data_IF_557848208389
#
_entry.id   IF_557848208389
#
_cell.length_a   1.000
_cell.length_b   1.000
_cell.length_c   1.000
_cell.angle_alpha   90.00
_cell.angle_beta   90.00
_cell.angle_gamma   90.00
#
_symmetry.space_group_name_H-M   'P 1'
#
loop_
_entity.id
_entity.type
_entity.pdbx_description
1 polymer ?
#
# COMPACT_ATOMS: atom_id res chain seq x y z
N UNK A 1 9.21 25.50 2.61
CA UNK A 1 8.04 25.90 2.73
C UNK A 1 7.77 27.21 1.85
N UNK A 2 7.57 27.56 1.10
CA UNK A 2 7.05 29.33 0.66
C UNK A 2 5.76 29.69 0.97
N UNK A 3 5.11 28.82 1.76
CA UNK A 3 4.06 29.70 2.34
C UNK A 3 2.96 30.09 1.46
N UNK A 4 2.87 29.28 0.18
CA UNK A 4 2.12 29.67 -0.53
C UNK A 4 1.95 30.43 -1.70
N UNK A 5 3.39 30.95 -1.39
CA UNK A 5 3.98 31.90 -2.75
C UNK A 5 3.81 31.39 -4.38
N UNK A 6 3.81 29.93 -4.50
CA UNK A 6 3.58 29.48 -5.65
C UNK A 6 3.13 27.96 -6.09
N UNK A 7 2.33 27.85 -6.60
CA UNK A 7 1.46 26.52 -7.10
C UNK A 7 2.07 25.58 -8.38
N UNK A 8 2.48 24.48 -8.31
CA UNK A 8 3.08 23.76 -9.56
C UNK A 8 1.96 22.74 -9.24
N UNK A 9 1.50 22.15 -10.28
CA UNK A 9 0.54 21.14 -11.23
C UNK A 9 1.57 19.85 -10.99
N UNK A 10 1.02 18.83 -9.87
CA UNK A 10 1.42 17.60 -9.90
C UNK A 10 0.85 16.67 -10.28
N UNK A 11 0.33 16.24 -11.24
CA UNK A 11 -0.88 15.19 -12.19
C UNK A 11 -0.59 14.59 -13.44
N UNK A 12 0.79 14.15 -13.41
CA UNK A 12 1.00 13.61 -14.59
C UNK A 12 0.65 12.10 -14.25
N UNK A 13 0.17 11.27 -15.13
CA UNK A 13 -0.30 10.41 -15.21
C UNK A 13 -1.67 10.01 -14.83
N UNK A 14 -2.95 11.34 -14.41
CA UNK A 14 -3.70 11.43 -14.01
C UNK A 14 -4.77 12.03 -15.48
N UNK A 15 -5.43 11.52 -16.05
CA UNK A 15 -5.88 11.82 -17.46
C UNK A 15 -6.63 13.12 -17.18
N UNK A 16 -6.90 13.88 -18.47
CA UNK A 16 -6.84 15.20 -18.61
C UNK A 16 -8.16 15.81 -18.18
N UNK A 17 -9.27 14.55 -18.73
CA UNK A 17 -10.43 14.48 -18.10
C UNK A 17 -10.97 14.01 -16.46
N UNK A 18 -10.32 13.76 -15.82
CA UNK A 18 -10.26 13.16 -14.38
C UNK A 18 -10.65 14.10 -13.63
N UNK A 19 -11.89 14.63 -13.11
CA UNK A 19 -11.77 15.58 -11.58
C UNK A 19 -11.22 14.71 -10.70
N UNK A 20 -10.30 15.05 -9.78
CA UNK A 20 -9.92 15.07 -8.45
C UNK A 20 -10.53 15.64 -7.44
N UNK A 21 -11.39 14.69 -6.65
CA UNK A 21 -12.41 14.97 -5.25
C UNK A 21 -11.17 15.18 -4.07
N UNK A 22 -10.57 13.96 -4.33
CA UNK A 22 -10.29 14.13 -2.43
C UNK A 22 -8.66 13.80 -2.82
N UNK A 23 -7.99 13.89 -2.06
CA UNK A 23 -6.79 13.28 -1.69
C UNK A 23 -6.13 13.23 -0.29
N UNK A 24 -5.16 11.85 0.27
CA UNK A 24 -4.66 11.47 1.42
C UNK A 24 -3.36 11.40 1.09
N UNK A 25 -2.03 11.32 1.76
CA UNK A 25 -1.31 11.12 2.09
C UNK A 25 -1.06 9.83 2.89
N UNK A 26 -0.01 9.19 2.79
CA UNK A 26 0.28 8.01 3.46
C UNK A 26 1.32 8.36 4.83
N UNK A 27 0.81 8.44 5.83
CA UNK A 27 1.78 9.42 7.23
C UNK A 27 2.97 8.03 7.86
N UNK A 28 3.18 7.40 6.56
CA UNK A 28 4.78 5.97 6.96
C UNK A 28 5.33 6.48 5.55
N UNK A 29 4.99 6.89 4.84
CA UNK A 29 5.26 6.93 3.72
C UNK A 29 5.11 8.37 2.80
N UNK A 30 6.34 9.51 3.46
CA UNK A 30 5.49 10.95 3.11
C UNK A 30 5.61 10.92 1.74
N UNK A 31 6.00 10.31 0.65
CA UNK A 31 6.06 10.95 -0.61
C UNK A 31 5.14 9.91 -1.12
N UNK A 32 4.39 8.93 -0.77
CA UNK A 32 3.49 8.49 -1.22
C UNK A 32 1.69 9.24 -1.20
N UNK A 33 0.85 9.43 -2.27
CA UNK A 33 -0.25 9.63 -1.67
C UNK A 33 -1.27 9.00 -2.49
N UNK A 34 -2.46 8.83 -2.45
CA UNK A 34 -3.70 8.72 -3.45
C UNK A 34 -4.76 9.64 -3.37
N UNK A 35 -5.25 9.77 -4.58
CA UNK A 35 -5.91 10.73 -5.26
C UNK A 35 -7.15 10.38 -5.79
N UNK A 36 -8.54 10.37 -4.83
CA UNK A 36 -9.54 9.82 -5.16
C UNK A 36 -10.33 10.77 -6.32
N UNK A 37 -11.13 10.31 -7.56
CA UNK A 37 -11.26 10.62 -8.33
C UNK A 37 -12.57 10.63 -8.94
N UNK A 38 -13.35 11.01 -10.31
CA UNK A 38 -14.21 10.30 -11.18
C UNK A 38 -14.22 9.42 -11.74
N UNK A 39 -12.64 9.41 -11.91
CA UNK A 39 -11.80 7.67 -12.75
C UNK A 39 -11.29 6.40 -12.01
N UNK A 40 -11.72 6.84 -10.31
CA UNK A 40 -11.13 5.60 -9.76
C UNK A 40 -10.28 6.37 -8.58
N UNK A 41 -9.19 5.38 -7.85
CA UNK A 41 -8.18 5.66 -6.79
C UNK A 41 -6.82 6.17 -7.87
N UNK A 42 -6.25 6.75 -7.90
CA UNK A 42 -4.85 7.32 -8.25
C UNK A 42 -3.44 7.41 -7.18
N UNK A 43 -2.42 6.37 -7.05
CA UNK A 43 -1.44 6.41 -6.21
C UNK A 43 -0.17 7.23 -7.13
N UNK A 44 0.49 8.52 -6.19
CA UNK A 44 1.92 8.65 -6.51
C UNK A 44 2.81 7.77 -5.42
N UNK A 45 4.12 7.63 -5.65
CA UNK A 45 5.34 7.33 -4.49
C UNK A 45 6.11 8.58 -4.93
N UNK A 46 5.89 9.56 -5.43
CA UNK A 46 7.17 10.20 -5.84
C UNK A 46 6.87 11.77 -5.67
N UNK A 47 6.27 11.93 -4.60
CA UNK A 47 5.26 13.04 -4.22
C UNK A 47 4.15 13.55 -5.16
N UNK A 48 3.63 13.13 -6.22
CA UNK A 48 2.80 13.95 -7.25
C UNK A 48 3.52 13.82 -8.36
N UNK A 49 5.08 13.17 -8.82
CA UNK A 49 5.94 13.77 -9.85
C UNK A 49 5.51 12.32 -11.11
N UNK A 50 4.97 11.76 -10.72
CA UNK A 50 3.90 10.58 -11.58
C UNK A 50 2.92 10.13 -11.04
N UNK A 51 1.80 9.47 -11.52
CA UNK A 51 0.45 8.76 -10.92
C UNK A 51 0.01 7.61 -11.54
N UNK A 52 -0.24 6.50 -11.05
CA UNK A 52 -0.51 5.59 -11.90
C UNK A 52 -1.80 5.00 -10.96
N UNK A 53 -2.21 4.01 -11.81
CA UNK A 53 -3.80 4.06 -11.12
C UNK A 53 -4.00 2.65 -10.58
N UNK A 54 -4.57 2.98 -9.28
CA UNK A 54 -4.53 2.30 -8.30
C UNK A 54 -6.50 1.38 -7.73
N UNK A 55 -6.49 0.83 -9.00
CA UNK A 55 -8.33 0.55 -9.22
C UNK A 55 -8.38 -1.08 -8.75
N UNK A 56 -7.70 -2.10 -8.79
CA UNK A 56 -7.53 -3.84 -8.68
C UNK A 56 -8.66 -3.57 -7.95
N UNK A 57 -9.37 -4.37 -8.01
CA UNK A 57 -10.55 -5.22 -7.23
C UNK A 57 -11.80 -4.23 -6.85
N UNK A 58 -11.42 -2.67 -7.28
CA UNK A 58 -12.87 -1.67 -7.12
C UNK A 58 -13.57 -1.81 -8.33
N UNK A 59 -15.23 -1.56 -7.32
CA UNK A 59 -16.17 -1.85 -8.56
C UNK A 59 -16.93 -0.65 -8.65
N UNK A 60 -16.34 0.22 -8.03
CA UNK A 60 -17.02 1.91 -8.31
C UNK A 60 -16.11 2.56 -8.67
N UNK A 61 -15.72 3.35 -9.44
CA UNK A 61 -14.69 4.79 -9.79
C UNK A 61 -15.03 6.19 -9.33
N UNK A 62 -16.19 6.23 -9.19
CA UNK A 62 -17.01 7.75 -8.47
C UNK A 62 -16.23 7.72 -7.17
N UNK A 63 -14.83 8.26 -6.86
CA UNK A 63 -14.33 8.46 -5.20
C UNK A 63 -15.03 9.58 -4.93
N UNK A 64 -15.31 10.08 -4.04
CA UNK A 64 -15.38 11.52 -3.22
C UNK A 64 -14.52 11.44 -1.82
N UNK A 65 -14.28 10.48 -1.55
CA UNK A 65 -13.13 10.62 -0.40
C UNK A 65 -12.15 9.65 0.26
N UNK A 66 -10.91 9.77 0.83
CA UNK A 66 -10.17 8.94 1.08
C UNK A 66 -9.72 8.78 2.22
N UNK A 67 -9.53 7.86 3.00
CA UNK A 67 -8.97 7.73 4.86
C UNK A 67 -7.88 6.24 4.61
N UNK A 68 -6.70 6.63 5.47
CA UNK A 68 -5.47 5.60 5.49
C UNK A 68 -5.95 5.44 7.16
N UNK A 69 -5.86 4.09 6.93
CA UNK A 69 -5.43 3.41 8.54
C UNK A 69 -3.89 3.23 7.93
N UNK A 70 -3.11 3.60 8.76
CA UNK A 70 -1.53 2.58 8.34
C UNK A 70 -1.11 2.18 9.87
N UNK A 71 -2.42 1.79 10.68
CA UNK A 71 -2.00 0.07 11.43
C UNK A 71 -2.60 -0.92 10.98
N UNK A 72 -3.55 -0.46 9.71
CA UNK A 72 -3.86 -2.08 9.27
C UNK A 72 -3.51 -1.98 7.74
N UNK A 73 -2.88 -1.03 7.19
CA UNK A 73 -2.53 -0.62 5.96
C UNK A 73 -4.00 -0.77 4.57
N UNK A 74 -4.63 -0.06 5.62
CA UNK A 74 -6.11 -0.02 4.72
C UNK A 74 -6.53 1.62 4.11
N UNK A 75 -6.67 1.73 3.15
CA UNK A 75 -7.40 2.62 2.50
C UNK A 75 -8.93 2.04 2.41
N UNK A 76 -9.43 3.54 2.77
CA UNK A 76 -11.13 3.31 2.82
C UNK A 76 -11.15 4.53 1.97
N UNK A 77 -11.98 4.20 0.93
CA UNK A 77 -13.20 4.71 -0.09
C UNK A 77 -14.39 5.10 -0.31
N UNK A 78 -14.36 6.22 0.12
CA UNK A 78 -16.27 6.35 -0.07
C UNK A 78 -16.46 6.83 -1.25
N UNK A 79 -17.41 6.11 -1.84
CA UNK A 79 -18.14 6.29 -3.44
C UNK A 79 -18.91 6.83 -3.59
N UNK A 80 -19.85 7.00 -5.12
CA UNK A 80 -20.85 7.57 -5.64
C UNK A 80 -21.45 6.73 -7.19
N UNK A 81 -22.29 6.29 -7.17
CA UNK A 81 -23.26 5.23 -6.15
C UNK A 81 -22.23 4.22 -5.75
N UNK A 82 -22.69 4.29 -4.22
CA UNK A 82 -21.76 3.52 -3.82
C UNK A 82 -22.07 3.75 -1.98
N UNK A 83 -21.49 2.51 -1.53
CA UNK A 83 -21.25 2.45 0.12
C UNK A 83 -19.12 2.91 0.35
N UNK A 84 -18.74 2.63 0.85
CA UNK A 84 -17.62 2.86 1.32
C UNK A 84 -16.64 1.40 1.38
N UNK A 85 -15.75 1.45 0.48
CA UNK A 85 -15.06 -0.02 -0.01
C UNK A 85 -13.86 0.20 0.64
N UNK A 86 -13.06 -0.80 1.09
CA UNK A 86 -11.70 -0.97 1.94
C UNK A 86 -10.89 -1.67 1.06
N UNK A 87 -9.55 -1.62 0.86
CA UNK A 87 -8.64 -2.32 0.46
C UNK A 87 -7.25 -2.28 2.13
N UNK A 88 -7.00 -3.77 1.71
CA UNK A 88 -5.60 -4.07 2.30
C UNK A 88 -4.98 -3.95 1.49
N UNK A 89 -3.93 -3.96 1.89
CA UNK A 89 -2.69 -3.77 0.88
C UNK A 89 -1.36 -3.28 1.31
N UNK A 90 -0.13 -4.23 1.42
CA UNK A 90 1.35 -4.18 2.07
C UNK A 90 1.92 -2.58 1.45
N UNK A 91 1.18 -2.00 0.20
CA UNK A 91 1.91 -0.71 -0.37
C UNK A 91 1.36 0.54 0.23
N UNK A 92 0.23 0.44 1.13
CA UNK A 92 -0.68 0.87 2.09
C UNK A 92 0.09 0.86 3.72
N UNK A 93 0.78 2.22 3.87
CA UNK A 93 1.46 2.13 5.27
C UNK A 93 2.94 1.54 5.60
N UNK A 94 2.96 1.70 4.08
CA UNK A 94 4.90 1.53 4.31
C UNK A 94 5.47 -0.26 4.35
N UNK A 95 4.88 -1.16 4.81
CA UNK A 95 4.76 -2.42 5.11
C UNK A 95 5.13 -3.46 3.95
N UNK A 96 6.61 -3.92 3.34
CA UNK A 96 6.87 -4.60 2.61
C UNK A 96 6.36 -5.47 2.65
N UNK A 97 6.04 -6.84 1.85
CA UNK A 97 5.59 -8.00 1.93
C UNK A 97 7.06 -8.80 2.10
N UNK A 98 7.10 -9.54 3.16
CA UNK A 98 8.51 -10.09 3.95
C UNK A 98 9.39 -9.32 5.05
N UNK A 99 8.72 -7.68 4.98
CA UNK A 99 8.62 -7.14 6.53
C UNK A 99 7.87 -7.40 7.49
N UNK A 100 8.83 -8.10 8.55
CA UNK A 100 7.70 -8.98 9.36
C UNK A 100 8.16 -8.48 11.09
N UNK A 101 9.45 -7.11 10.70
CA UNK A 101 9.45 -6.26 12.40
C UNK A 101 9.04 -5.34 11.73
N UNK A 102 8.24 -4.32 10.69
CA UNK A 102 7.79 -3.07 10.33
C UNK A 102 9.46 -2.48 10.31
N UNK A 103 10.13 -2.43 9.99
CA UNK A 103 11.35 -1.79 9.70
C UNK A 103 11.34 -0.98 8.40
N UNK A 104 10.38 -1.29 7.32
CA UNK A 104 10.37 -0.66 5.99
C UNK A 104 11.22 -0.97 5.09
N UNK A 105 12.30 -2.19 5.56
CA UNK A 105 13.04 -3.12 4.82
C UNK A 105 13.06 -4.57 4.66
N UNK A 106 13.28 -5.08 3.84
CA UNK A 106 13.25 -6.39 4.05
C UNK A 106 14.90 -6.99 4.42
N UNK A 107 15.56 -7.67 5.34
CA UNK A 107 16.39 -7.68 5.17
C UNK A 107 16.84 -9.24 6.46
N UNK A 108 17.71 -9.47 6.65
CA UNK A 108 17.86 -10.09 8.12
C UNK A 108 17.76 -10.27 9.53
N UNK A 109 17.41 -9.23 9.96
CA UNK A 109 16.20 -9.28 11.05
C UNK A 109 14.77 -9.70 10.35
N UNK A 110 14.34 -9.64 9.33
CA UNK A 110 13.26 -10.22 8.72
C UNK A 110 13.38 -11.80 8.68
N UNK A 111 14.32 -12.17 7.84
CA UNK A 111 14.97 -13.81 7.99
C UNK A 111 14.92 -14.43 9.01
N UNK A 112 15.38 -13.97 10.52
CA UNK A 112 15.52 -14.21 11.41
C UNK A 112 13.94 -14.26 11.98
N UNK A 113 12.77 -13.75 11.85
CA UNK A 113 11.74 -13.68 12.73
C UNK A 113 10.82 -14.80 11.65
N UNK A 114 11.31 -14.73 10.17
CA UNK A 114 10.50 -15.93 9.62
C UNK A 114 11.18 -17.50 9.89
N UNK A 115 12.54 -17.95 9.50
CA UNK A 115 13.66 -18.45 10.05
C UNK A 115 12.40 -19.31 12.05
N UNK A 116 12.29 -18.35 12.14
CA UNK A 116 11.92 -19.17 13.77
C UNK A 116 10.54 -19.74 13.35
N UNK A 117 9.52 -19.35 12.42
CA UNK A 117 8.22 -19.93 12.02
C UNK A 117 8.42 -21.30 10.75
N UNK A 118 9.69 -21.47 10.43
CA UNK A 118 9.91 -22.10 9.30
C UNK A 118 9.61 -23.60 9.89
N UNK A 119 8.46 -24.43 8.81
CA UNK A 119 8.39 -25.51 9.07
C UNK A 119 6.80 -25.90 10.08
N UNK A 120 6.44 -25.02 10.13
CA UNK A 120 5.33 -24.46 11.55
C UNK A 120 4.02 -24.58 10.57
N UNK A 121 2.76 -24.85 11.16
CA UNK A 121 1.62 -24.13 10.93
C UNK A 121 1.35 -23.15 11.02
N UNK A 122 0.89 -22.09 9.96
CA UNK A 122 0.71 -20.95 10.32
C UNK A 122 -0.84 -20.58 11.06
N UNK A 123 -0.84 -20.34 12.21
CA UNK A 123 -1.86 -20.28 13.39
C UNK A 123 -1.50 -19.11 14.34
N UNK A 124 -2.02 -18.72 14.75
CA UNK A 124 -1.89 -17.50 15.40
C UNK A 124 -1.09 -16.21 15.11
N UNK A 125 0.47 -15.62 15.57
CA UNK A 125 1.26 -14.99 15.46
C UNK A 125 1.74 -15.33 13.92
N UNK A 126 2.02 -16.60 14.35
CA UNK A 126 2.53 -16.82 12.79
C UNK A 126 1.79 -16.73 11.26
N UNK A 127 0.66 -16.67 11.30
CA UNK A 127 0.52 -16.07 10.07
C UNK A 127 0.54 -15.17 8.93
N UNK A 128 1.43 -14.49 10.18
CA UNK A 128 1.92 -13.21 8.94
C UNK A 128 2.92 -13.86 8.03
N UNK A 129 3.30 -15.01 8.29
CA UNK A 129 4.68 -15.49 7.74
C UNK A 129 4.18 -16.71 6.22
N UNK A 130 2.96 -16.60 6.53
CA UNK A 130 1.92 -17.34 5.13
C UNK A 130 1.76 -16.58 4.21
N UNK A 131 3.20 -16.59 3.40
CA UNK A 131 2.85 -15.74 2.17
C UNK A 131 2.26 -16.45 0.63
N UNK A 132 1.92 -17.31 0.92
CA UNK A 132 1.26 -18.19 -0.47
C UNK A 132 -0.60 -18.33 -0.13
N UNK A 133 -0.81 -18.44 1.33
CA UNK A 133 -1.78 -18.96 2.06
C UNK A 133 -2.05 -19.99 2.33
N UNK A 134 -1.09 -21.33 2.24
CA UNK A 134 -0.83 -22.97 2.45
C UNK A 134 -1.35 -23.12 3.52
N UNK A 135 -1.48 -22.43 4.66
CA UNK A 135 -1.50 -22.62 5.68
C UNK A 135 -0.41 -23.39 6.79
N UNK A 136 0.88 -23.22 5.88
CA UNK A 136 2.24 -23.68 6.70
C UNK A 136 3.31 -22.54 6.08
N UNK A 137 4.26 -22.64 6.81
CA UNK A 137 5.10 -21.51 7.12
C UNK A 137 6.49 -22.38 6.37
N UNK A 138 6.43 -22.25 4.90
CA UNK A 138 7.24 -23.60 3.97
C UNK A 138 8.45 -22.81 2.68
N UNK A 139 8.58 -23.80 2.88
CA UNK A 139 9.71 -23.07 1.00
C UNK A 139 9.15 -22.38 0.20
N UNK A 140 7.76 -22.23 -0.45
CA UNK A 140 7.43 -21.55 -0.70
C UNK A 140 7.38 -19.82 -0.69
N UNK A 141 6.88 -19.84 0.69
CA UNK A 141 6.69 -18.47 1.67
C UNK A 141 8.31 -18.06 1.71
N UNK A 142 9.39 -19.19 1.96
CA UNK A 142 10.91 -18.26 1.82
C UNK A 142 10.86 -17.93 0.45
N UNK A 143 10.54 -18.48 -0.82
CA UNK A 143 11.01 -18.33 -2.06
C UNK A 143 10.54 -16.61 -2.50
N UNK A 144 9.36 -16.44 -1.94
CA UNK A 144 8.27 -14.87 -2.08
C UNK A 144 8.98 -14.28 -0.84
N UNK A 145 9.36 -14.54 0.05
CA UNK A 145 10.41 -13.83 0.91
C UNK A 145 11.53 -13.29 0.35
N UNK A 146 12.11 -14.38 -0.24
CA UNK A 146 13.69 -13.98 -0.70
C UNK A 146 13.47 -13.69 -2.01
N UNK A 147 12.81 -13.31 -3.15
CA UNK A 147 12.53 -12.26 -4.13
C UNK A 147 12.03 -10.86 -3.15
N UNK A 148 12.11 -10.74 -2.17
CA UNK A 148 11.79 -9.28 -1.42
C UNK A 148 12.98 -8.73 -0.77
N UNK A 149 14.39 -9.59 -0.65
CA UNK A 149 15.30 -9.30 0.14
C UNK A 149 16.35 -8.01 -0.13
N UNK A 150 16.59 -7.31 0.11
CA UNK A 150 17.09 -6.04 0.11
C UNK A 150 16.07 -4.89 -0.66
N UNK A 151 15.03 -5.43 -0.78
CA UNK A 151 13.74 -4.69 -0.94
C UNK A 151 13.92 -3.50 -0.08
N UNK A 152 13.59 -1.77 -0.06
CA UNK A 152 12.93 -1.18 1.00
C UNK A 152 11.74 -0.06 0.61
N UNK A 153 11.14 0.08 1.33
CA UNK A 153 9.82 1.26 1.23
C UNK A 153 10.73 2.15 0.87
N UNK A 154 9.25 2.58 -0.38
CA UNK A 154 10.22 4.26 -0.64
C UNK A 154 9.19 5.20 0.09
#
# INVERSE_FOLDING_TARGET
MDGGASWTSVNAGIPANTTVRAFTFDPSQTQTLYAGTSGGVYKTADGGASWTSFNAGLPVKSILTLVIDPSEQRLYAGANPGGVYVIQSADIGGRLLGDFDGSGEVNFDDFFLFAAAFGQKATGENMKFDLDGSGEVGLNDFFLFADRFGQKAQ
#
